data_IF_433032465819
#
_entry.id   IF_433032465819
#
_cell.length_a   1.000
_cell.length_b   1.000
_cell.length_c   1.000
_cell.angle_alpha   90.00
_cell.angle_beta   90.00
_cell.angle_gamma   90.00
#
_symmetry.space_group_name_H-M   'P 1'
#
loop_
_entity.id
_entity.type
_entity.pdbx_description
1 polymer ?
#
# COMPACT_ATOMS: atom_id res chain seq x y z
N UNK A 1 -20.15 -3.65 24.30
CA UNK A 1 -20.17 -3.96 22.65
C UNK A 1 -19.86 -2.56 21.78
N UNK A 2 -18.59 -2.01 21.88
CA UNK A 2 -18.49 -0.93 21.23
C UNK A 2 -17.85 -1.23 20.18
N UNK A 3 -17.44 -2.50 19.81
CA UNK A 3 -16.81 -2.58 18.18
C UNK A 3 -17.51 -2.34 17.16
N UNK A 4 -18.85 -1.57 17.14
CA UNK A 4 -19.36 -1.28 16.05
C UNK A 4 -18.62 0.45 15.57
N UNK A 5 -17.93 1.14 16.04
CA UNK A 5 -17.40 2.24 15.64
C UNK A 5 -16.35 2.31 14.79
N UNK A 6 -14.96 0.98 15.92
CA UNK A 6 -14.16 0.97 14.63
C UNK A 6 -14.04 0.43 13.71
N UNK A 7 -15.13 -0.76 13.93
CA UNK A 7 -15.10 -1.46 12.75
C UNK A 7 -15.83 -0.61 11.27
N UNK A 8 -16.68 0.62 11.84
CA UNK A 8 -17.26 1.37 10.55
C UNK A 8 -16.21 2.43 10.15
N UNK A 9 -15.56 2.48 10.82
CA UNK A 9 -13.67 3.08 10.37
C UNK A 9 -13.30 2.37 9.65
N UNK A 10 -12.72 1.01 9.75
CA UNK A 10 -12.05 0.25 9.03
C UNK A 10 -12.55 0.02 7.54
N UNK A 11 -14.15 0.15 7.74
CA UNK A 11 -14.37 -0.55 6.59
C UNK A 11 -14.92 0.70 5.66
N UNK A 12 -14.71 2.15 5.89
CA UNK A 12 -14.77 3.25 5.01
C UNK A 12 -13.39 3.17 4.50
N UNK A 13 -12.09 3.20 5.95
CA UNK A 13 -10.96 3.10 5.27
C UNK A 13 -10.34 2.00 3.72
N UNK A 14 -11.40 0.94 4.13
CA UNK A 14 -11.06 -0.56 2.91
C UNK A 14 -11.62 -0.16 1.55
N UNK A 15 -13.05 0.75 1.49
CA UNK A 15 -13.78 0.86 0.28
C UNK A 15 -13.50 2.24 -0.08
N UNK A 16 -12.63 2.84 0.79
CA UNK A 16 -11.77 4.55 0.31
C UNK A 16 -10.78 3.51 -0.68
N UNK A 17 -9.79 3.28 0.22
CA UNK A 17 -8.90 2.10 -0.36
C UNK A 17 -9.51 1.42 -1.73
N UNK A 18 -10.52 0.79 -2.03
CA UNK A 18 -10.88 -0.47 -3.11
C UNK A 18 -11.13 0.95 -4.22
N UNK A 19 -11.86 1.89 -3.91
CA UNK A 19 -12.39 3.20 -4.80
C UNK A 19 -11.17 3.28 -5.48
N UNK A 20 -9.70 3.78 -4.59
CA UNK A 20 -8.83 5.00 -5.41
C UNK A 20 -8.13 3.85 -5.91
N UNK A 21 -8.14 2.26 -5.68
CA UNK A 21 -7.35 1.50 -6.35
C UNK A 21 -7.97 0.92 -7.96
N UNK A 22 -9.12 1.25 -7.95
CA UNK A 22 -9.96 0.94 -8.99
C UNK A 22 -9.61 2.13 -10.05
N UNK A 23 -9.44 3.19 -9.32
CA UNK A 23 -9.33 4.40 -10.44
C UNK A 23 -7.89 4.52 -10.92
N UNK A 24 -6.80 3.86 -9.47
CA UNK A 24 -5.70 4.32 -10.16
C UNK A 24 -5.31 2.94 -10.89
N UNK A 25 -6.09 1.77 -11.11
CA UNK A 25 -6.17 0.75 -12.13
C UNK A 25 -6.41 0.92 -13.78
N UNK A 26 -7.53 1.63 -13.52
CA UNK A 26 -8.05 2.14 -15.10
C UNK A 26 -7.25 3.24 -15.68
N UNK A 27 -7.22 4.38 -14.55
CA UNK A 27 -6.02 4.83 -15.09
C UNK A 27 -4.34 3.93 -15.68
N UNK A 28 -4.02 3.37 -14.76
CA UNK A 28 -2.83 2.45 -15.61
C UNK A 28 -2.95 2.23 -16.74
N UNK A 29 -4.46 1.19 -16.71
CA UNK A 29 -4.32 0.30 -17.90
C UNK A 29 -4.44 1.48 -18.98
N UNK A 30 -5.18 2.53 -19.23
CA UNK A 30 -5.66 3.49 -19.68
C UNK A 30 -4.06 3.62 -20.92
N UNK A 31 -3.36 4.38 -19.92
CA UNK A 31 -2.14 5.07 -20.19
C UNK A 31 -0.88 3.69 -21.01
N UNK A 32 -0.93 2.11 -20.38
CA UNK A 32 -0.24 1.10 -20.83
C UNK A 32 -0.65 0.87 -22.15
N UNK A 33 -2.11 0.78 -22.83
CA UNK A 33 -2.69 0.78 -24.13
C UNK A 33 -2.15 1.77 -24.82
N UNK A 34 -1.82 3.22 -24.29
CA UNK A 34 -1.02 4.24 -25.36
C UNK A 34 0.69 3.71 -25.99
N UNK A 35 0.72 3.75 -24.52
CA UNK A 35 2.45 3.58 -24.62
C UNK A 35 3.51 2.26 -24.60
N UNK A 36 2.18 1.11 -24.54
CA UNK A 36 3.16 -0.06 -24.20
C UNK A 36 4.06 -0.75 -23.16
N UNK A 37 3.96 0.54 -22.12
CA UNK A 37 5.13 0.56 -21.45
C UNK A 37 4.14 0.85 -19.97
N UNK A 38 5.06 0.30 -19.01
CA UNK A 38 4.53 0.18 -17.14
C UNK A 38 5.26 1.53 -16.55
N UNK A 39 4.18 1.99 -15.85
CA UNK A 39 4.98 3.39 -14.79
C UNK A 39 5.74 2.79 -13.86
N UNK A 40 7.32 3.96 -13.81
CA UNK A 40 7.78 3.87 -12.91
C UNK A 40 7.11 3.51 -11.35
N UNK A 41 7.42 2.34 -10.11
CA UNK A 41 7.17 1.80 -9.35
C UNK A 41 6.14 0.72 -9.35
N UNK A 42 5.85 -0.22 -10.47
CA UNK A 42 4.93 -1.22 -11.12
C UNK A 42 5.54 -2.74 -10.67
N UNK A 43 7.00 -2.54 -10.78
CA UNK A 43 7.97 -3.58 -10.04
C UNK A 43 8.02 -4.05 -8.89
N UNK A 44 8.75 -2.75 -8.04
CA UNK A 44 8.57 -2.58 -6.51
C UNK A 44 7.37 -2.76 -6.49
N UNK A 45 5.85 -2.51 -6.99
CA UNK A 45 4.72 -3.07 -6.21
C UNK A 45 4.26 -4.14 -5.96
N UNK A 46 5.10 -5.15 -7.31
CA UNK A 46 4.97 -6.42 -7.26
C UNK A 46 5.87 -7.06 -6.24
N UNK A 47 7.05 -6.69 -5.67
CA UNK A 47 7.83 -6.95 -5.36
C UNK A 47 8.04 -6.78 -3.85
N UNK A 48 7.20 -5.74 -3.69
CA UNK A 48 6.79 -5.27 -1.96
C UNK A 48 5.34 -6.50 -1.65
N UNK A 49 4.17 -6.95 -2.69
CA UNK A 49 3.05 -7.51 -2.49
C UNK A 49 3.79 -9.54 -1.90
N UNK A 50 4.88 -9.68 -3.19
CA UNK A 50 5.63 -10.91 -3.30
C UNK A 50 6.09 -11.11 -1.81
N UNK A 51 6.68 -10.04 -1.14
CA UNK A 51 7.60 -10.29 -0.02
C UNK A 51 6.72 -10.31 1.09
N UNK A 52 5.39 -9.48 0.98
CA UNK A 52 4.36 -9.51 2.39
C UNK A 52 3.86 -11.12 2.04
N UNK A 53 3.83 -11.45 1.15
CA UNK A 53 2.90 -12.86 0.76
C UNK A 53 4.07 -13.88 1.47
N UNK A 54 5.49 -13.93 1.53
CA UNK A 54 6.19 -14.75 1.91
C UNK A 54 6.97 -14.24 3.43
N UNK A 55 6.09 -13.23 4.13
CA UNK A 55 6.64 -13.29 5.22
C UNK A 55 5.39 -13.35 5.92
N UNK A 56 4.63 -13.87 5.31
CA UNK A 56 3.19 -14.54 5.85
C UNK A 56 3.47 -15.70 6.89
N UNK A 57 3.46 -16.72 6.19
CA UNK A 57 4.75 -18.18 7.27
C UNK A 57 5.59 -17.51 8.16
N UNK A 58 6.51 -17.18 7.55
CA UNK A 58 7.20 -16.34 8.38
C UNK A 58 7.21 -15.64 9.54
N UNK A 59 5.93 -14.68 9.79
CA UNK A 59 5.25 -14.07 11.02
C UNK A 59 4.65 -15.60 11.50
N UNK A 60 4.26 -16.54 11.55
CA UNK A 60 3.27 -17.55 11.66
C UNK A 60 4.27 -18.22 12.71
N UNK A 61 5.70 -18.45 11.94
CA UNK A 61 6.57 -19.51 12.47
C UNK A 61 7.39 -19.05 13.29
N UNK A 62 7.56 -17.82 13.46
CA UNK A 62 8.04 -16.75 14.65
C UNK A 62 7.02 -16.56 15.61
N UNK A 63 5.98 -16.59 15.65
CA UNK A 63 4.85 -15.85 16.80
C UNK A 63 4.49 -14.36 16.90
N UNK A 64 5.30 -13.55 15.71
CA UNK A 64 5.24 -12.45 15.76
C UNK A 64 5.53 -11.60 14.39
N UNK A 65 3.84 -10.89 14.24
CA UNK A 65 3.43 -10.51 12.99
C UNK A 65 4.15 -9.29 12.45
N UNK A 66 4.21 -8.80 13.27
CA UNK A 66 5.18 -7.46 13.08
C UNK A 66 7.06 -7.63 12.52
N UNK A 67 7.30 -9.06 13.07
CA UNK A 67 8.88 -8.66 12.90
C UNK A 67 8.47 -9.82 11.38
N UNK A 68 7.67 -10.21 11.18
CA UNK A 68 7.31 -11.44 9.95
C UNK A 68 7.15 -9.70 9.14
N UNK A 69 6.35 -9.27 8.97
CA UNK A 69 5.57 -8.41 8.29
C UNK A 69 7.16 -7.33 7.73
N UNK A 70 7.86 -6.83 8.95
CA UNK A 70 9.06 -6.01 8.61
C UNK A 70 9.85 -6.73 7.44
N UNK A 71 10.62 -8.31 7.65
CA UNK A 71 11.05 -8.94 6.91
C UNK A 71 10.63 -9.00 5.18
N UNK A 72 9.31 -9.43 5.46
CA UNK A 72 8.45 -9.12 4.17
C UNK A 72 8.65 -8.32 3.17
N UNK A 73 8.63 -6.70 3.69
CA UNK A 73 8.88 -5.81 3.65
C UNK A 73 10.23 -5.12 2.88
N UNK A 74 11.28 -5.96 3.56
CA UNK A 74 12.73 -5.96 2.83
C UNK A 74 13.35 -6.95 1.85
N UNK A 75 12.28 -7.80 2.15
CA UNK A 75 12.97 -8.69 0.71
C UNK A 75 11.54 -8.61 -0.36
N UNK A 76 10.88 -7.78 -0.06
CA UNK A 76 9.97 -7.62 -1.60
C UNK A 76 10.56 -6.10 -2.33
N UNK A 77 10.91 -5.25 -1.09
CA UNK A 77 11.68 -3.94 -1.68
C UNK A 77 13.38 -4.19 -2.34
N UNK A 78 13.66 -5.54 -1.78
CA UNK A 78 15.00 -5.67 -2.80
C UNK A 78 14.92 -6.73 -4.12
N UNK A 79 13.23 -7.81 -3.95
CA UNK A 79 12.97 -8.36 -5.20
C UNK A 79 12.43 -7.04 -6.27
N UNK A 80 11.74 -5.74 -5.86
CA UNK A 80 11.34 -5.32 -6.58
C UNK A 80 12.33 -4.56 -7.32
N UNK A 81 13.38 -3.56 -6.42
CA UNK A 81 13.80 -2.80 -6.61
C UNK A 81 14.64 -3.38 -7.81
N UNK A 82 15.77 -4.91 -7.70
CA UNK A 82 16.11 -6.18 -8.95
C UNK A 82 15.26 -5.69 -10.05
N UNK A 83 14.20 -6.24 -10.13
CA UNK A 83 13.44 -6.15 -11.34
C UNK A 83 13.07 -5.12 -12.40
N UNK A 84 12.18 -3.49 -11.11
CA UNK A 84 12.84 -2.88 -11.45
C UNK A 84 13.85 -1.93 -12.43
N UNK A 85 15.05 -2.57 -11.90
CA UNK A 85 16.76 -2.05 -12.97
C UNK A 85 16.63 -2.62 -13.89
N UNK A 86 16.42 -4.50 -13.84
CA UNK A 86 16.52 -4.93 -14.90
C UNK A 86 14.86 -4.40 -15.92
N UNK A 87 14.19 -4.18 -15.76
CA UNK A 87 13.08 -3.76 -16.59
C UNK A 87 13.08 -2.14 -16.93
N UNK A 88 14.27 -1.38 -17.19
CA UNK A 88 13.97 -0.48 -17.15
C UNK A 88 13.75 0.55 -18.40
N UNK A 89 14.19 -0.61 -19.16
CA UNK A 89 13.56 0.06 -20.53
C UNK A 89 11.85 -0.41 -21.03
N UNK A 90 11.34 -1.13 -20.04
CA UNK A 90 9.55 -1.25 -20.24
C UNK A 90 9.10 0.09 -19.33
N UNK A 91 9.75 0.81 -18.60
CA UNK A 91 9.15 1.96 -17.56
C UNK A 91 8.97 2.74 -18.34
N UNK A 92 7.98 3.83 -17.88
CA UNK A 92 7.66 5.19 -18.08
C UNK A 92 7.82 5.88 -16.89
N UNK A 93 8.01 7.26 -16.76
CA UNK A 93 8.51 8.50 -15.71
C UNK A 93 6.24 8.34 -15.51
N UNK A 94 5.79 8.75 -14.22
CA UNK A 94 4.74 8.82 -13.98
C UNK A 94 4.18 9.29 -14.64
N UNK A 95 2.41 9.71 -15.39
CA UNK A 95 1.64 10.90 -15.81
C UNK A 95 1.40 12.23 -14.40
N UNK A 96 1.14 13.30 -15.04
CA UNK A 96 0.57 14.43 -14.26
C UNK A 96 -0.72 13.86 -13.21
N UNK A 97 -1.67 12.63 -14.24
CA UNK A 97 -2.87 12.75 -13.41
C UNK A 97 -1.89 11.34 -12.18
N UNK A 98 -1.36 10.47 -12.86
CA UNK A 98 -1.02 9.45 -11.91
C UNK A 98 -0.44 10.12 -10.61
N UNK A 99 0.80 11.25 -10.71
CA UNK A 99 1.53 11.74 -9.66
C UNK A 99 0.43 12.54 -8.81
N UNK A 100 -0.75 13.23 -9.25
CA UNK A 100 -1.87 13.43 -8.39
C UNK A 100 -2.81 12.74 -7.91
N UNK A 101 -3.46 11.65 -8.10
CA UNK A 101 -3.70 10.68 -7.83
C UNK A 101 -2.90 9.67 -6.83
N UNK A 102 -1.30 9.51 -6.78
CA UNK A 102 -0.48 9.40 -5.59
C UNK A 102 -0.12 10.38 -5.09
N UNK A 103 -0.23 11.40 -4.59
CA UNK A 103 -0.53 12.36 -3.42
C UNK A 103 -1.78 12.30 -3.17
N UNK A 104 -3.15 12.50 -3.54
CA UNK A 104 -4.67 12.54 -3.03
C UNK A 104 -4.40 11.04 -2.18
N UNK A 105 -4.01 9.65 -2.65
CA UNK A 105 -3.84 8.66 -1.76
C UNK A 105 -2.74 8.81 -0.93
N UNK A 106 -1.39 8.86 -0.92
CA UNK A 106 -0.37 9.49 0.53
C UNK A 106 -1.29 10.81 1.92
N UNK A 107 -1.81 11.39 0.67
CA UNK A 107 -2.02 12.74 1.78
C UNK A 107 -3.70 11.44 2.92
N UNK A 108 -4.39 11.26 1.91
CA UNK A 108 -5.77 10.62 2.53
C UNK A 108 -5.29 9.54 3.64
N UNK A 109 -4.75 8.43 3.57
CA UNK A 109 -3.78 7.64 4.42
C UNK A 109 -3.18 8.14 4.67
N UNK A 110 -2.12 9.29 4.86
CA UNK A 110 -1.14 10.06 5.79
C UNK A 110 -2.44 10.75 7.12
N UNK A 111 -3.33 11.33 6.60
CA UNK A 111 -4.37 11.86 7.27
C UNK A 111 -5.08 10.66 8.38
N UNK A 112 -5.28 9.55 7.59
CA UNK A 112 -5.89 8.21 8.14
C UNK A 112 -5.06 7.91 9.41
N UNK A 113 -4.01 7.79 9.44
CA UNK A 113 -2.97 7.23 10.19
C UNK A 113 -2.68 8.36 11.65
N UNK A 114 -2.60 8.98 11.11
CA UNK A 114 -2.61 10.75 11.88
C UNK A 114 -3.96 10.58 12.89
N UNK A 115 -4.86 10.21 12.28
CA UNK A 115 -6.14 10.55 13.34
C UNK A 115 -6.34 9.05 14.21
N UNK A 116 -5.75 7.70 13.67
CA UNK A 116 -5.40 6.42 14.07
C UNK A 116 -5.09 6.60 15.65
N UNK A 117 -3.58 7.21 15.36
CA UNK A 117 -2.75 7.72 16.41
C UNK A 117 -3.45 8.32 17.68
N UNK A 118 -4.25 9.24 17.29
CA UNK A 118 -4.53 10.50 17.81
C UNK A 118 -5.65 9.40 19.07
N UNK A 119 -6.50 8.14 18.04
CA UNK A 119 -8.12 7.96 18.64
C UNK A 119 -7.45 6.64 19.63
N UNK A 120 -6.00 6.24 19.43
CA UNK A 120 -5.29 5.19 20.48
C UNK A 120 -4.47 6.09 21.26
N UNK A 121 -4.15 7.11 21.35
CA UNK A 121 -3.56 7.75 22.37
C UNK A 121 -4.60 8.41 23.45
N UNK A 122 -5.71 9.21 22.95
CA UNK A 122 -6.93 9.31 23.32
C UNK A 122 -7.66 7.89 24.05
N UNK A 123 -7.66 7.04 23.30
CA UNK A 123 -7.93 5.18 24.01
C UNK A 123 -7.19 4.92 25.60
N UNK A 124 -5.75 5.22 25.38
CA UNK A 124 -5.08 4.97 26.43
C UNK A 124 -4.94 5.71 27.30
N UNK A 125 -5.42 6.68 27.48
CA UNK A 125 -4.81 8.06 27.95
C UNK A 125 -6.33 8.38 28.91
N UNK A 126 -7.38 8.22 28.43
CA UNK A 126 -8.60 8.21 28.73
C UNK A 126 -9.89 7.05 29.38
N UNK A 127 -8.79 6.06 29.32
CA UNK A 127 -9.62 4.63 29.26
C UNK A 127 -10.63 4.65 28.86
N UNK A 128 -11.08 5.13 27.24
CA UNK A 128 -12.25 4.17 26.61
C UNK A 128 -11.92 3.22 25.59
#
# INVERSE_FOLDING_TARGET
>A
MSYSIPMIIILVILLAGLVMSYFAFKLKKEEYKRTGKYPRGHYMGYGLAAGIAIAIPIALLLNNIFLGYMIGLVIGTIIGNHYENKHEHELRPLTPKERELRKKIVLIFGALLILGIIMFVAMVRFGI
#
